data_IF_191329100205
#
_entry.id   IF_191329100205
#
_cell.length_a   1.000
_cell.length_b   1.000
_cell.length_c   1.000
_cell.angle_alpha   90.00
_cell.angle_beta   90.00
_cell.angle_gamma   90.00
#
_symmetry.space_group_name_H-M   'P 1'
#
loop_
_entity.id
_entity.type
_entity.pdbx_description
1 polymer ?
#
# COMPACT_ATOMS: atom_id res chain seq x y z
N UNK A 1 7.73 -5.62 14.81
CA UNK A 1 8.08 -5.80 13.33
C UNK A 1 8.46 -4.03 13.41
N UNK A 2 7.50 -3.40 13.87
CA UNK A 2 7.58 -1.56 13.33
C UNK A 2 8.61 -1.27 14.39
N UNK A 3 8.84 -1.66 15.60
CA UNK A 3 9.45 -1.03 16.94
C UNK A 3 11.19 -1.89 16.56
N UNK A 4 11.46 -3.20 16.05
CA UNK A 4 12.31 -3.49 15.64
C UNK A 4 12.83 -3.23 14.56
N UNK A 5 12.52 -2.57 13.70
CA UNK A 5 12.86 -1.80 12.19
C UNK A 5 13.74 -0.22 12.59
N UNK A 6 12.30 0.43 13.75
CA UNK A 6 13.10 1.50 14.47
C UNK A 6 13.92 1.78 15.14
N UNK A 7 14.42 0.76 16.24
CA UNK A 7 15.47 0.33 16.94
C UNK A 7 16.97 0.16 16.26
N UNK A 8 16.60 -0.64 14.96
CA UNK A 8 17.81 -1.20 13.91
C UNK A 8 18.48 0.40 13.56
N UNK A 9 17.22 0.88 12.63
CA UNK A 9 17.57 2.47 11.87
C UNK A 9 18.46 3.38 13.09
N UNK A 10 17.88 3.94 14.28
CA UNK A 10 18.43 4.36 15.73
C UNK A 10 19.89 3.65 15.78
N UNK A 11 20.06 2.42 15.98
CA UNK A 11 21.67 1.92 16.21
C UNK A 11 22.24 2.07 14.88
N UNK A 12 22.10 2.56 13.88
CA UNK A 12 22.87 2.44 12.60
C UNK A 12 22.73 4.28 12.52
N UNK A 13 22.41 5.18 13.39
CA UNK A 13 22.61 6.67 13.72
C UNK A 13 21.41 7.24 12.67
N UNK A 14 20.59 6.31 11.61
CA UNK A 14 19.59 7.02 11.15
C UNK A 14 18.67 7.64 11.46
N UNK A 15 18.24 9.17 11.34
CA UNK A 15 16.97 9.59 11.75
C UNK A 15 15.74 8.79 11.37
N UNK A 16 14.92 8.37 12.44
CA UNK A 16 13.40 7.97 11.70
C UNK A 16 12.19 8.48 12.23
N UNK A 17 11.21 8.33 11.19
CA UNK A 17 9.91 9.02 11.20
C UNK A 17 8.32 8.05 11.32
N UNK A 18 8.11 8.08 12.40
CA UNK A 18 6.90 6.86 12.70
C UNK A 18 5.46 7.98 12.26
N UNK A 19 4.63 7.74 10.80
CA UNK A 19 3.80 8.32 10.17
C UNK A 19 2.47 6.89 10.03
N UNK A 20 1.85 7.45 11.50
CA UNK A 20 0.45 6.26 11.01
C UNK A 20 -0.61 6.64 10.03
N UNK A 21 -0.73 7.65 9.62
CA UNK A 21 -1.41 8.42 8.97
C UNK A 21 -1.45 8.23 7.48
N UNK A 22 -2.84 8.00 6.49
CA UNK A 22 -2.74 7.38 5.27
C UNK A 22 -3.36 8.78 4.46
N UNK A 23 -2.69 9.74 4.90
CA UNK A 23 -2.63 11.23 4.46
C UNK A 23 -1.98 10.91 3.58
N UNK A 24 -1.80 11.60 1.78
CA UNK A 24 -1.01 12.09 0.97
C UNK A 24 -0.29 13.18 1.94
N UNK A 25 1.65 12.83 1.25
CA UNK A 25 1.93 14.18 1.23
C UNK A 25 1.71 15.65 0.16
N UNK A 26 1.39 15.00 -0.99
CA UNK A 26 0.60 15.98 -1.99
C UNK A 26 -0.90 15.49 -2.42
N UNK A 27 -0.96 15.71 -3.89
CA UNK A 27 -2.01 16.02 -4.38
C UNK A 27 -2.05 14.79 -5.50
N UNK A 28 -1.12 14.36 -6.05
CA UNK A 28 -0.77 13.08 -6.82
C UNK A 28 -1.82 11.61 -6.71
N UNK A 29 -2.08 11.65 -5.49
CA UNK A 29 -2.86 10.29 -4.68
C UNK A 29 -3.74 10.84 -3.79
N UNK A 30 -4.72 9.88 -3.78
CA UNK A 30 -5.56 9.81 -2.59
C UNK A 30 -5.74 9.86 -1.37
N UNK A 31 -4.34 8.71 -1.30
CA UNK A 31 -4.10 8.04 -0.44
C UNK A 31 -2.33 7.74 -0.38
N UNK A 32 -1.89 8.02 1.05
CA UNK A 32 -0.55 7.74 1.02
C UNK A 32 -0.06 6.37 0.31
N UNK A 33 0.45 5.65 -0.70
CA UNK A 33 0.83 4.60 -1.19
C UNK A 33 1.98 4.33 -0.90
N UNK A 34 3.33 4.86 -0.91
CA UNK A 34 4.33 4.67 -0.35
C UNK A 34 5.34 5.49 0.40
N UNK A 35 6.38 4.91 1.18
CA UNK A 35 6.96 5.74 2.28
C UNK A 35 8.19 6.49 1.54
N UNK A 36 7.81 6.88 0.18
CA UNK A 36 9.21 8.12 -0.66
C UNK A 36 8.17 9.02 -0.81
N UNK A 37 6.63 9.39 -0.61
CA UNK A 37 5.73 9.91 -0.99
C UNK A 37 6.30 11.78 -0.46
N UNK A 38 6.90 11.84 1.04
CA UNK A 38 7.05 12.95 1.49
C UNK A 38 8.05 13.59 1.60
N UNK A 39 9.05 12.43 0.92
CA UNK A 39 10.58 12.91 0.18
C UNK A 39 10.86 13.35 -1.49
N UNK A 40 9.76 12.75 -2.18
CA UNK A 40 9.93 13.37 -3.38
C UNK A 40 10.43 14.51 -4.05
N UNK A 41 10.47 15.91 -3.25
CA UNK A 41 11.06 17.06 -3.72
C UNK A 41 12.80 16.67 -3.13
N UNK A 42 13.16 15.74 -2.31
CA UNK A 42 14.53 15.54 -2.06
C UNK A 42 15.77 14.77 -2.94
N UNK A 43 14.46 14.04 -3.80
CA UNK A 43 15.11 12.94 -5.00
C UNK A 43 15.29 13.82 -5.88
N UNK A 44 14.92 14.78 -6.58
CA UNK A 44 15.11 16.17 -7.58
C UNK A 44 16.17 17.17 -6.85
N UNK A 45 16.67 17.69 -5.76
CA UNK A 45 17.15 18.16 -5.33
C UNK A 45 18.60 18.05 -5.16
N UNK A 46 19.52 18.40 -6.63
CA UNK A 46 20.59 17.53 -6.71
C UNK A 46 21.80 18.49 -5.20
N UNK A 47 21.48 19.32 -4.63
CA UNK A 47 22.24 19.98 -3.48
C UNK A 47 22.09 18.78 -2.21
N UNK A 48 20.79 18.51 -2.00
CA UNK A 48 19.92 17.82 -0.91
C UNK A 48 21.49 16.29 -0.70
N UNK A 49 21.65 16.01 0.50
CA UNK A 49 22.63 14.60 1.12
C UNK A 49 22.28 14.09 2.53
N UNK A 50 22.00 13.12 2.65
CA UNK A 50 21.50 12.46 3.68
C UNK A 50 20.71 11.56 3.45
N UNK A 51 20.81 10.85 4.58
CA UNK A 51 20.09 9.14 4.78
C UNK A 51 18.83 9.35 5.89
N UNK A 52 17.40 8.72 5.84
CA UNK A 52 16.58 8.78 6.54
C UNK A 52 15.63 7.54 6.61
N UNK A 53 14.70 7.52 7.37
CA UNK A 53 14.27 6.26 7.79
C UNK A 53 12.71 6.09 8.18
N UNK A 54 11.89 5.90 7.71
CA UNK A 54 10.57 6.03 8.74
C UNK A 54 9.52 4.25 8.28
N UNK A 55 8.91 4.76 9.18
CA UNK A 55 7.07 3.63 9.02
C UNK A 55 6.05 4.58 8.42
N UNK A 56 5.78 4.38 7.24
CA UNK A 56 4.62 5.07 6.67
C UNK A 56 3.52 4.18 6.53
N UNK A 57 2.08 4.45 7.22
CA UNK A 57 0.91 3.83 6.77
C UNK A 57 0.58 4.19 5.12
N UNK A 58 0.13 3.21 4.85
CA UNK A 58 0.17 3.07 3.27
C UNK A 58 -1.10 2.10 3.08
N UNK A 59 -1.90 3.05 1.91
CA UNK A 59 -3.43 2.62 1.56
C UNK A 59 -3.30 2.16 0.18
N UNK A 60 -3.57 1.20 -0.99
CA UNK A 60 -3.55 1.10 -2.30
C UNK A 60 -4.88 0.55 -2.33
N UNK A 61 -5.79 1.22 -2.65
CA UNK A 61 -7.20 0.84 -3.67
C UNK A 61 -7.11 -0.53 -4.84
N UNK A 62 -5.67 -0.55 -5.41
CA UNK A 62 -5.36 -1.57 -6.62
C UNK A 62 -5.85 -2.90 -6.19
N UNK A 63 -5.44 -3.01 -4.49
CA UNK A 63 -5.62 -4.18 -3.99
C UNK A 63 -6.98 -4.37 -3.86
N UNK A 64 -8.05 -3.83 -3.69
CA UNK A 64 -9.82 -3.79 -3.13
C UNK A 64 -10.39 -5.24 -3.62
N UNK A 65 -9.79 -5.52 -4.91
CA UNK A 65 -10.35 -7.18 -5.46
C UNK A 65 -9.52 -8.50 -5.14
N UNK A 66 -8.56 -8.27 -4.82
CA UNK A 66 -7.22 -8.97 -4.19
C UNK A 66 -7.64 -9.43 -2.70
N UNK A 67 -7.87 -8.52 -1.64
CA UNK A 67 -7.95 -9.17 -0.36
C UNK A 67 -8.45 -10.14 -0.06
N UNK A 68 -7.95 -11.17 0.96
CA UNK A 68 -8.59 -11.99 1.39
C UNK A 68 -7.95 -13.54 0.58
N UNK A 69 -7.39 -13.26 -0.53
CA UNK A 69 -6.72 -14.09 -0.84
C UNK A 69 -4.96 -14.80 -0.18
N UNK A 70 -5.08 -13.86 1.05
CA UNK A 70 -4.04 -14.77 1.93
C UNK A 70 -2.48 -13.80 1.39
N UNK A 71 -2.46 -12.85 0.86
CA UNK A 71 -1.13 -12.43 0.49
C UNK A 71 -1.21 -10.94 0.36
N UNK A 72 -2.52 -10.08 -0.23
CA UNK A 72 -2.58 -8.97 -0.40
C UNK A 72 -3.26 -8.06 1.02
N UNK A 73 -2.60 -7.07 0.80
CA UNK A 73 -2.98 -5.77 2.20
C UNK A 73 -3.54 -4.82 1.58
N UNK A 74 -4.94 -4.29 2.42
CA UNK A 74 -5.29 -3.08 1.37
C UNK A 74 -4.83 -1.99 2.30
N UNK A 75 -4.39 -2.02 3.35
CA UNK A 75 -3.67 -1.34 4.51
C UNK A 75 -2.84 -1.92 4.93
N UNK A 76 -1.31 -1.32 4.75
CA UNK A 76 -0.05 -2.13 5.62
C UNK A 76 0.86 -0.99 6.10
N UNK A 77 1.94 -1.08 6.51
CA UNK A 77 3.06 -0.51 7.17
C UNK A 77 4.00 -0.46 6.02
N UNK A 78 4.44 0.52 5.53
CA UNK A 78 5.83 0.88 4.83
C UNK A 78 6.97 0.63 5.55
N UNK A 79 7.70 -0.06 5.59
CA UNK A 79 9.45 0.61 6.59
C UNK A 79 10.06 0.65 5.16
N UNK A 80 10.92 2.04 5.13
CA UNK A 80 11.34 2.67 4.29
C UNK A 80 12.99 3.23 4.75
N UNK A 81 13.67 2.97 3.72
CA UNK A 81 15.12 3.77 3.92
C UNK A 81 15.58 4.66 2.30
N UNK A 82 15.49 5.61 2.75
CA UNK A 82 15.52 6.73 2.24
C UNK A 82 16.92 7.27 1.86
N UNK A 83 17.77 7.43 1.12
CA UNK A 83 19.50 8.19 0.57
C UNK A 83 18.97 9.09 -0.43
N UNK A 84 19.87 9.96 -0.51
CA UNK A 84 20.34 11.16 -1.39
C UNK A 84 21.63 11.34 -1.47
N UNK A 85 22.41 10.72 -2.77
CA UNK A 85 23.23 10.88 -2.84
C UNK A 85 24.79 10.56 -1.68
N UNK A 86 24.11 9.67 -0.84
CA UNK A 86 24.59 9.37 0.59
C UNK A 86 25.08 7.71 0.60
N UNK A 87 24.21 7.18 0.49
CA UNK A 87 24.59 6.14 0.51
C UNK A 87 23.82 5.19 -1.16
N UNK A 88 25.05 4.40 -1.36
CA UNK A 88 25.14 2.91 -2.70
C UNK A 88 24.47 1.92 -2.60
N UNK A 89 23.94 1.98 -3.83
CA UNK A 89 23.00 0.39 -4.00
C UNK A 89 23.70 -0.62 -2.87
N UNK A 90 24.86 -1.24 -2.96
CA UNK A 90 25.54 -1.95 -2.27
C UNK A 90 25.69 -1.94 -0.59
N UNK A 91 25.36 -0.67 0.04
CA UNK A 91 24.69 -0.11 1.19
C UNK A 91 23.51 -0.53 1.84
N UNK A 92 22.84 -0.33 1.11
CA UNK A 92 21.35 -0.21 0.55
C UNK A 92 21.05 -1.95 1.05
N UNK A 93 22.00 -2.51 0.62
CA UNK A 93 21.39 -4.26 0.09
C UNK A 93 22.18 -4.53 1.58
N UNK A 94 22.96 -4.27 1.92
CA UNK A 94 23.81 -4.56 3.42
C UNK A 94 23.10 -4.06 4.13
N UNK A 95 22.64 -3.03 4.56
CA UNK A 95 21.50 -2.54 5.49
C UNK A 95 20.60 -3.52 5.61
N UNK A 96 19.75 -4.40 4.82
CA UNK A 96 18.69 -4.85 4.66
C UNK A 96 18.44 -6.49 5.16
N UNK A 97 19.40 -6.81 4.16
CA UNK A 97 20.54 -8.58 4.87
C UNK A 97 20.84 -8.44 6.11
N UNK A 98 21.20 -6.93 6.78
CA UNK A 98 21.58 -7.18 8.39
C UNK A 98 20.24 -7.35 8.95
N UNK A 99 19.30 -6.39 8.70
CA UNK A 99 17.56 -6.31 9.28
C UNK A 99 17.12 -7.34 8.91
N UNK A 100 16.92 -7.92 8.25
CA UNK A 100 16.50 -9.72 8.12
C UNK A 100 16.85 -10.35 9.18
N UNK A 101 18.23 -10.26 8.80
CA UNK A 101 19.38 -11.47 9.43
C UNK A 101 18.46 -11.16 10.72
N UNK A 102 18.38 -10.04 11.65
CA UNK A 102 18.20 -9.67 12.83
C UNK A 102 16.43 -10.73 13.23
N UNK A 103 15.82 -10.50 11.94
CA UNK A 103 14.32 -11.73 11.92
C UNK A 103 14.76 -12.68 11.72
N UNK A 104 15.83 -13.23 11.85
CA UNK A 104 16.20 -14.99 11.31
C UNK A 104 15.35 -15.17 9.76
N UNK A 105 15.45 -13.93 9.24
CA UNK A 105 14.80 -14.42 7.61
C UNK A 105 16.32 -13.93 6.46
N UNK A 106 16.04 -15.70 5.64
CA UNK A 106 17.12 -15.41 4.61
C UNK A 106 16.20 -15.12 3.52
N UNK A 107 15.96 -14.17 2.04
CA UNK A 107 15.44 -14.51 1.24
C UNK A 107 15.34 -15.28 0.43
N UNK A 108 15.09 -16.11 -0.40
CA UNK A 108 15.04 -17.35 -1.32
C UNK A 108 15.51 -16.70 -2.68
N UNK A 109 15.63 -15.65 -2.89
CA UNK A 109 16.27 -14.99 -4.07
C UNK A 109 16.46 -13.61 -4.17
N UNK A 110 16.37 -12.80 -4.62
CA UNK A 110 16.51 -11.76 -5.39
C UNK A 110 16.40 -11.25 -7.02
N UNK A 111 15.46 -10.44 -7.74
CA UNK A 111 15.62 -10.79 -8.70
C UNK A 111 16.15 -8.97 -9.10
N UNK A 112 17.21 -8.98 -10.00
CA UNK A 112 17.73 -7.56 -10.65
C UNK A 112 17.64 -7.45 -12.34
N UNK A 113 17.12 -6.18 -12.84
CA UNK A 113 16.99 -6.01 -14.10
C UNK A 113 18.41 -6.54 -15.02
N UNK A 114 18.01 -7.21 -16.15
CA UNK A 114 19.38 -7.20 -16.97
C UNK A 114 20.30 -6.68 -17.00
N UNK A 115 19.96 -4.87 -17.81
CA UNK A 115 20.65 -4.73 -17.72
C UNK A 115 21.77 -3.62 -16.34
N UNK A 116 21.33 -4.10 -14.95
CA UNK A 116 22.13 -3.98 -14.16
C UNK A 116 22.78 -5.04 -13.44
N UNK A 117 22.51 -6.50 -13.64
CA UNK A 117 23.16 -7.79 -13.27
C UNK A 117 24.88 -7.86 -13.20
N UNK A 118 25.67 -7.22 -14.17
CA UNK A 118 26.91 -6.99 -14.18
C UNK A 118 27.28 -6.13 -13.07
N UNK A 119 26.67 -4.79 -12.66
CA UNK A 119 26.65 -4.52 -11.68
C UNK A 119 26.71 -4.36 -10.52
N UNK A 120 25.21 -4.81 -10.03
CA UNK A 120 24.70 -5.03 -8.81
C UNK A 120 24.81 -6.71 -8.75
N UNK A 121 25.25 -7.84 -8.69
CA UNK A 121 25.66 -9.23 -8.57
C UNK A 121 26.61 -9.29 -7.76
N UNK A 122 27.64 -8.25 -7.98
CA UNK A 122 28.90 -8.71 -7.16
C UNK A 122 28.30 -7.95 -5.77
N UNK A 123 27.63 -6.98 -5.51
CA UNK A 123 27.17 -6.45 -4.33
C UNK A 123 26.46 -7.27 -3.09
N UNK A 124 25.70 -8.06 -4.02
CA UNK A 124 24.79 -9.77 -3.27
C UNK A 124 26.27 -10.90 -2.52
N UNK A 125 27.50 -10.64 -3.15
CA UNK A 125 28.63 -11.35 -2.54
C UNK A 125 28.06 -12.56 -2.50
N UNK A 126 27.24 -13.56 -3.28
CA UNK A 126 26.80 -14.51 -3.43
C UNK A 126 26.47 -14.95 -1.91
N UNK A 127 25.55 -14.19 -1.43
CA UNK A 127 24.65 -14.40 -0.19
C UNK A 127 22.86 -14.85 -0.61
N UNK A 128 22.86 -14.46 -1.61
CA UNK A 128 21.24 -14.99 -2.01
C UNK A 128 21.62 -15.15 -3.27
N UNK A 129 21.02 -16.39 -4.22
CA UNK A 129 20.33 -16.53 -6.14
C UNK A 129 20.17 -15.50 -5.80
N UNK A 130 20.53 -15.01 -7.80
CA UNK A 130 20.06 -14.00 -8.52
C UNK A 130 19.21 -14.64 -9.66
N UNK A 131 17.77 -14.16 -9.96
CA UNK A 131 16.95 -14.08 -10.76
C UNK A 131 17.35 -12.83 -11.60
N UNK A 132 17.28 -12.99 -12.90
CA UNK A 132 17.16 -11.60 -14.32
C UNK A 132 15.22 -11.30 -13.86
N UNK A 133 15.25 -10.62 -13.88
CA UNK A 133 13.73 -9.87 -14.06
C UNK A 133 13.91 -8.18 -14.86
N UNK A 134 13.23 -8.22 -16.32
CA UNK A 134 13.07 -7.28 -16.91
C UNK A 134 12.03 -6.32 -15.92
N UNK A 135 10.99 -6.48 -15.21
CA UNK A 135 10.18 -5.69 -14.12
C UNK A 135 11.01 -4.88 -13.11
N UNK A 136 12.27 -5.38 -13.13
CA UNK A 136 12.88 -4.42 -12.22
C UNK A 136 13.16 -3.31 -12.45
N UNK A 137 12.43 -2.55 -12.98
CA UNK A 137 12.26 -1.05 -12.83
C UNK A 137 10.89 -0.27 -12.23
N UNK A 138 11.41 0.94 -11.69
CA UNK A 138 10.57 1.84 -11.04
C UNK A 138 10.20 3.39 -11.86
N UNK A 139 9.01 4.04 -11.78
CA UNK A 139 8.94 5.58 -11.98
C UNK A 139 7.95 6.18 -11.16
N UNK A 140 8.01 7.05 -10.69
CA UNK A 140 6.61 7.93 -10.11
C UNK A 140 6.64 9.14 -10.68
N UNK A 141 6.47 9.81 -11.85
CA UNK A 141 6.40 10.99 -12.62
C UNK A 141 7.29 10.80 -13.18
N UNK A 142 8.67 11.97 -12.98
CA UNK A 142 9.73 12.92 -13.50
C UNK A 142 11.19 11.45 -12.42
N UNK A 143 10.94 10.74 -11.79
CA UNK A 143 11.61 9.90 -11.18
C UNK A 143 11.36 8.29 -11.84
N UNK A 144 12.90 7.90 -12.35
CA UNK A 144 12.56 6.62 -12.00
C UNK A 144 13.75 6.24 -12.11
N UNK A 145 13.83 4.88 -11.87
CA UNK A 145 15.42 3.63 -11.56
C UNK A 145 15.23 2.59 -11.87
N UNK A 146 16.41 1.29 -11.93
CA UNK A 146 16.03 -0.03 -11.60
C UNK A 146 16.32 0.08 -10.27
N UNK A 147 15.26 -1.32 -10.06
CA UNK A 147 15.19 -1.97 -8.65
C UNK A 147 16.33 -3.42 -8.31
N UNK A 148 15.62 -3.81 -7.11
CA UNK A 148 16.05 -5.49 -6.89
C UNK A 148 15.15 -5.45 -5.90
N UNK A 149 14.32 -7.22 -6.03
CA UNK A 149 13.17 -7.34 -5.31
C UNK A 149 13.84 -8.58 -4.57
N UNK A 150 12.96 -8.45 -3.21
CA UNK A 150 13.27 -9.61 -2.59
C UNK A 150 12.29 -10.54 -2.13
N UNK A 151 12.58 -11.94 -2.21
CA UNK A 151 11.27 -12.79 -2.17
C UNK A 151 11.74 -13.63 -1.28
N UNK A 152 10.61 -14.35 -0.48
CA UNK A 152 10.56 -15.61 0.06
C UNK A 152 9.14 -16.48 0.02
N UNK A 153 9.42 -17.80 0.03
CA UNK A 153 8.03 -18.20 -0.37
C UNK A 153 7.50 -18.00 -1.70
N UNK A 154 8.61 -17.39 -2.35
CA UNK A 154 7.38 -17.04 -4.01
C UNK A 154 6.69 -15.84 -3.18
N UNK A 155 6.64 -14.91 -2.31
CA UNK A 155 6.38 -14.01 -1.96
C UNK A 155 7.20 -12.99 -1.85
N UNK A 156 7.07 -11.44 -2.86
CA UNK A 156 8.18 -10.26 -2.88
C UNK A 156 7.46 -9.67 -1.54
N UNK A 157 8.89 -9.30 -0.66
CA UNK A 157 8.61 -9.29 0.92
C UNK A 157 9.53 -7.25 0.57
N UNK A 158 9.60 -6.99 -0.45
CA UNK A 158 10.38 -5.71 -1.02
C UNK A 158 11.18 -5.23 -1.39
N UNK A 159 11.35 -3.77 -1.97
CA UNK A 159 12.37 -3.75 -3.30
C UNK A 159 13.46 -2.63 -2.19
N UNK A 160 14.84 -2.52 -3.22
CA UNK A 160 15.55 -1.74 -3.34
C UNK A 160 15.46 -0.86 -4.51
N UNK A 161 15.08 0.50 -4.94
CA UNK A 161 15.09 1.26 -5.78
C UNK A 161 16.41 1.60 -6.08
N UNK A 162 16.59 2.38 -6.98
CA UNK A 162 18.05 3.34 -7.30
C UNK A 162 17.45 4.74 -7.87
N UNK A 163 16.81 5.40 -7.56
CA UNK A 163 16.06 6.86 -8.51
C UNK A 163 17.02 7.36 -8.81
N UNK A 164 17.52 8.26 -10.16
CA UNK A 164 18.22 8.72 -11.01
C UNK A 164 19.48 8.11 -10.81
N UNK A 165 20.02 7.17 -10.15
CA UNK A 165 21.33 6.34 -10.27
C UNK A 165 21.83 7.16 -9.41
N UNK A 166 21.61 7.91 -8.25
CA UNK A 166 22.15 8.42 -7.12
C UNK A 166 21.74 9.02 -5.79
N UNK A 167 20.07 7.99 -5.96
CA UNK A 167 19.59 8.32 -4.21
C UNK A 167 19.05 6.48 -4.62
N UNK A 168 18.66 6.72 -3.46
CA UNK A 168 17.96 4.58 -2.72
C UNK A 168 16.64 5.61 -2.09
N UNK A 169 15.54 4.20 -2.81
CA UNK A 169 14.54 3.98 -2.41
C UNK A 169 14.21 2.88 -1.88
N UNK A 170 13.87 2.84 -0.33
CA UNK A 170 13.40 1.24 -0.40
C UNK A 170 12.00 1.31 0.59
N UNK A 171 11.26 -0.03 0.14
CA UNK A 171 10.06 -0.22 0.73
C UNK A 171 9.66 -1.55 1.20
N UNK A 172 9.69 -2.05 2.50
CA UNK A 172 9.72 -3.54 2.62
C UNK A 172 7.83 -3.52 3.69
N UNK A 173 7.07 -4.36 3.25
CA UNK A 173 5.79 -4.50 3.93
C UNK A 173 6.23 -4.77 5.43
N UNK A 174 5.81 -4.53 6.66
CA UNK A 174 6.08 -5.10 7.96
C UNK A 174 5.05 -6.15 8.09
N UNK A 175 3.99 -5.86 7.73
CA UNK A 175 2.47 -6.99 7.91
C UNK A 175 3.47 -8.41 6.80
N UNK A 176 3.96 -8.09 5.49
CA UNK A 176 4.58 -9.52 4.77
C UNK A 176 5.25 -10.20 5.98
N UNK A 177 6.30 -9.37 6.32
CA UNK A 177 7.51 -9.53 7.27
C UNK A 177 7.27 -10.15 8.15
N UNK A 178 6.05 -9.67 8.78
CA UNK A 178 4.90 -10.27 9.60
C UNK A 178 4.92 -11.63 9.73
N UNK A 179 3.88 -11.74 8.64
CA UNK A 179 3.38 -13.11 7.83
C UNK A 179 4.70 -14.11 7.84
N UNK A 180 5.65 -13.91 7.22
CA UNK A 180 6.65 -14.64 6.84
C UNK A 180 7.40 -15.06 8.01
N UNK A 181 7.67 -14.50 8.82
CA UNK A 181 8.69 -14.50 10.44
C UNK A 181 7.95 -15.38 11.49
N UNK A 182 6.56 -15.02 11.49
CA UNK A 182 6.27 -15.38 12.98
C UNK A 182 4.62 -15.98 12.19
N UNK A 183 4.39 -16.45 10.86
CA UNK A 183 3.32 -16.74 10.59
C UNK A 183 1.82 -16.52 10.82
N UNK A 184 1.68 -14.84 10.86
CA UNK A 184 0.42 -14.50 11.15
C UNK A 184 0.17 -14.17 9.40
N UNK A 185 -1.38 -15.21 9.63
CA UNK A 185 -1.87 -14.84 7.99
C UNK A 185 -2.21 -13.54 8.09
N UNK A 186 -2.74 -12.76 7.03
CA UNK A 186 -3.42 -11.32 6.91
C UNK A 186 -4.87 -11.75 7.14
N UNK A 187 -5.55 -10.86 7.57
CA UNK A 187 -6.94 -10.92 7.77
C UNK A 187 -7.88 -11.49 6.92
N UNK A 188 -9.04 -11.60 7.17
CA UNK A 188 -9.81 -11.93 6.21
C UNK A 188 -10.04 -10.54 5.64
N UNK A 189 -10.72 -11.01 4.38
CA UNK A 189 -11.43 -9.20 3.48
C UNK A 189 -12.68 -8.45 4.49
N UNK A 190 -13.12 -9.00 5.18
CA UNK A 190 -13.82 -8.50 5.94
C UNK A 190 -13.54 -7.80 6.83
N UNK A 191 -12.46 -8.49 7.91
CA UNK A 191 -11.43 -7.31 8.91
C UNK A 191 -10.35 -7.09 8.13
N UNK A 192 -10.04 -6.93 7.03
CA UNK A 192 -9.13 -6.41 6.43
C UNK A 192 -9.94 -4.79 5.98
N UNK A 193 -10.69 -4.80 5.69
CA UNK A 193 -12.27 -3.35 5.05
C UNK A 193 -12.44 -2.60 6.40
N UNK A 194 -12.70 -3.24 7.47
CA UNK A 194 -12.97 -2.79 8.88
C UNK A 194 -11.73 -2.25 9.39
N UNK A 195 -10.33 -2.53 9.37
CA UNK A 195 -9.66 -2.16 9.88
C UNK A 195 -9.30 -1.26 8.96
N UNK A 196 -9.36 -0.83 7.71
CA UNK A 196 -9.21 -0.21 6.48
C UNK A 196 -9.85 1.19 6.84
N UNK A 197 -11.01 1.14 6.97
CA UNK A 197 -12.22 1.97 7.59
C UNK A 197 -11.76 2.90 8.53
N UNK A 198 -11.30 2.17 9.54
CA UNK A 198 -11.25 2.58 10.98
C UNK A 198 -9.66 3.43 10.90
N UNK A 199 -8.34 3.41 9.97
CA UNK A 199 -7.56 3.89 9.53
C UNK A 199 -7.74 5.07 8.52
N UNK A 200 -8.71 5.02 7.66
CA UNK A 200 -9.22 6.04 6.82
C UNK A 200 -9.51 6.89 7.95
N UNK A 201 -10.53 7.32 8.71
CA UNK A 201 -11.62 7.81 9.75
C UNK A 201 -10.11 8.78 10.75
N UNK A 202 -9.41 7.73 11.37
CA UNK A 202 -8.51 8.14 12.09
C UNK A 202 -7.31 9.17 11.22
N UNK A 203 -7.15 9.20 10.33
CA UNK A 203 -6.78 9.71 9.28
C UNK A 203 -7.18 11.28 9.06
N UNK A 204 -8.49 11.27 9.71
CA UNK A 204 -9.13 12.61 9.80
C UNK A 204 -10.72 12.56 8.36
N UNK A 205 -10.44 11.98 7.63
CA UNK A 205 -11.31 11.31 6.51
C UNK A 205 -12.79 11.38 6.89
N UNK A 206 -13.81 11.74 6.50
CA UNK A 206 -15.22 11.83 6.67
C UNK A 206 -15.70 11.34 5.13
N UNK A 207 -16.76 10.53 5.67
CA UNK A 207 -18.16 10.03 4.29
C UNK A 207 -18.15 11.25 3.44
N UNK A 208 -18.03 11.01 1.55
CA UNK A 208 -18.15 12.30 1.42
C UNK A 208 -18.94 11.88 -0.83
N UNK A 209 -19.17 12.25 -1.49
CA UNK A 209 -19.06 12.39 -2.80
C UNK A 209 -18.03 12.19 -3.78
N UNK A 210 -16.78 12.89 -2.98
CA UNK A 210 -15.96 12.88 -4.27
C UNK A 210 -14.69 12.29 -3.35
N UNK A 211 -13.46 12.08 -3.61
CA UNK A 211 -12.26 11.73 -3.65
C UNK A 211 -12.06 10.53 -2.38
N UNK A 212 -11.49 11.01 -1.19
CA UNK A 212 -11.16 10.28 -0.08
C UNK A 212 -12.60 9.82 0.71
N UNK A 213 -13.12 11.03 0.57
CA UNK A 213 -14.77 10.89 1.33
C UNK A 213 -15.55 9.68 0.31
N UNK A 214 -15.66 9.64 -1.19
CA UNK A 214 -16.12 8.79 -1.77
C UNK A 214 -15.65 7.52 -1.97
N UNK A 215 -14.50 7.49 -1.54
CA UNK A 215 -13.99 6.01 -1.16
C UNK A 215 -13.92 5.22 0.28
N UNK A 216 -14.08 6.48 1.05
CA UNK A 216 -14.76 5.58 2.56
C UNK A 216 -15.57 5.26 2.11
N UNK A 217 -17.01 5.55 1.42
CA UNK A 217 -18.34 5.76 1.56
C UNK A 217 -18.46 3.80 0.58
N UNK A 218 -17.43 3.83 -0.44
CA UNK A 218 -17.24 2.84 -1.31
C UNK A 218 -16.80 1.59 -0.26
N UNK A 219 -15.73 1.60 0.73
CA UNK A 219 -15.25 0.94 1.45
C UNK A 219 -16.79 0.34 2.63
N UNK A 220 -17.53 1.43 3.44
CA UNK A 220 -18.49 1.20 3.94
C UNK A 220 -19.61 0.28 3.25
N UNK A 221 -20.08 0.59 2.54
CA UNK A 221 -20.72 -0.26 1.39
C UNK A 221 -20.47 -1.85 1.19
N UNK A 222 -18.74 -1.84 0.81
CA UNK A 222 -18.54 -3.12 0.69
C UNK A 222 -18.52 -4.23 2.32
N UNK A 223 -18.78 -3.65 3.06
CA UNK A 223 -18.71 -3.92 4.37
C UNK A 223 -20.20 -4.43 4.75
N UNK A 224 -20.90 -3.49 3.99
CA UNK A 224 -22.39 -4.08 3.96
C UNK A 224 -22.92 -5.16 3.03
N UNK A 225 -22.32 -4.86 2.07
CA UNK A 225 -22.18 -5.90 1.38
C UNK A 225 -22.02 -7.19 1.13
N UNK A 226 -21.28 -7.57 2.08
CA UNK A 226 -20.84 -8.65 2.46
C UNK A 226 -21.24 -9.22 3.64
N UNK A 227 -22.06 -8.52 4.21
CA UNK A 227 -23.10 -8.89 5.37
C UNK A 227 -22.32 -8.30 6.72
N UNK A 228 -21.39 -7.87 6.67
CA UNK A 228 -20.86 -7.45 7.79
C UNK A 228 -20.76 -6.29 8.69
N UNK A 229 -20.61 -5.60 9.54
CA UNK A 229 -21.01 -4.52 10.58
C UNK A 229 -19.64 -4.09 10.90
N UNK A 230 -19.96 -2.53 11.28
CA UNK A 230 -18.71 -1.78 12.17
C UNK A 230 -18.99 -1.06 13.30
N UNK A 231 -18.92 -0.84 14.20
CA UNK A 231 -19.21 -0.20 15.30
C UNK A 231 -18.73 1.45 15.15
N UNK A 232 -19.01 2.00 14.15
CA UNK A 232 -19.10 3.31 14.02
C UNK A 232 -19.94 4.13 13.46
N UNK A 233 -20.33 5.45 13.76
CA UNK A 233 -22.07 6.12 13.22
C UNK A 233 -21.83 6.06 11.70
N UNK A 234 -20.54 6.16 10.88
CA UNK A 234 -20.41 6.65 9.35
C UNK A 234 -21.17 5.18 8.78
N UNK A 235 -20.44 3.96 9.34
CA UNK A 235 -21.45 2.32 8.73
C UNK A 235 -23.02 2.97 8.56
N UNK A 236 -23.80 3.34 10.44
CA UNK A 236 -24.88 3.13 10.34
C UNK A 236 -25.06 4.34 9.20
N UNK A 237 -24.85 5.57 9.38
CA UNK A 237 -25.24 6.33 8.36
C UNK A 237 -24.97 5.98 6.61
N UNK A 238 -24.45 5.23 6.34
CA UNK A 238 -23.97 4.36 4.98
C UNK A 238 -25.04 3.47 4.65
N UNK A 239 -25.62 2.28 5.89
CA UNK A 239 -26.56 1.40 5.71
C UNK A 239 -27.79 1.92 5.92
N UNK A 240 -28.37 3.30 6.09
CA UNK A 240 -29.75 4.26 6.30
C UNK A 240 -29.48 4.63 4.93
N UNK A 241 -28.28 4.79 4.35
CA UNK A 241 -28.95 6.23 3.03
C UNK A 241 -28.65 4.85 2.00
N UNK A 242 -28.33 3.87 1.94
CA UNK A 242 -28.21 2.41 0.99
C UNK A 242 -29.79 2.01 1.01
N UNK A 243 -30.21 1.73 2.42
CA UNK A 243 -31.85 1.77 2.15
C UNK A 243 -33.06 2.54 1.57
N UNK A 244 -32.71 3.91 2.11
CA UNK A 244 -33.31 5.44 1.09
C UNK A 244 -33.15 4.76 -0.38
N UNK A 245 -31.76 4.72 -1.17
CA UNK A 245 -31.37 4.84 -2.30
C UNK A 245 -32.29 3.21 -3.03
N UNK A 246 -32.30 1.91 -2.46
CA UNK A 246 -33.28 1.21 -2.91
C UNK A 246 -34.42 1.53 -2.62
N UNK A 247 -35.02 2.05 -2.07
CA UNK A 247 -36.38 2.34 -1.91
C UNK A 247 -36.76 3.56 -3.16
N UNK A 248 -35.69 4.70 -3.47
CA UNK A 248 -35.69 5.09 -4.34
C UNK A 248 -36.20 4.46 -6.04
N UNK A 249 -34.96 3.55 -6.16
CA UNK A 249 -34.54 2.98 -6.87
C UNK A 249 -36.17 2.33 -7.13
N UNK A 250 -36.45 1.02 -6.24
CA UNK A 250 -37.65 0.39 -6.75
C UNK A 250 -38.86 0.97 -7.01
N UNK A 251 -38.99 2.22 -6.46
CA UNK A 251 -39.95 3.05 -6.95
C UNK A 251 -39.75 3.75 -8.60
N UNK A 252 -38.59 3.60 -8.44
CA UNK A 252 -38.56 4.70 -10.16
C UNK A 252 -38.40 3.29 -11.14
N UNK A 253 -37.84 1.99 -11.00
CA UNK A 253 -37.85 1.32 -12.13
C UNK A 253 -39.05 0.71 -12.36
N UNK A 254 -40.05 0.71 -11.82
CA UNK A 254 -41.62 0.89 -12.54
C UNK A 254 -41.71 1.77 -13.70
N UNK A 255 -41.21 3.11 -13.61
CA UNK A 255 -41.45 4.06 -14.28
C UNK A 255 -40.81 4.07 -15.44
N UNK A 256 -39.31 3.45 -15.07
CA UNK A 256 -37.92 3.34 -16.09
C UNK A 256 -37.48 2.10 -16.14
N UNK A 257 -38.08 1.13 -16.69
CA UNK A 257 -37.53 -0.37 -16.34
C UNK A 257 -36.62 -0.42 -17.45
N UNK A 258 -36.46 -0.22 -18.44
CA UNK A 258 -35.03 -0.45 -19.15
C UNK A 258 -33.91 0.75 -19.29
N UNK A 259 -33.59 1.40 -18.02
CA UNK A 259 -32.38 2.31 -18.06
C UNK A 259 -31.35 1.49 -17.65
N UNK A 260 -30.32 1.71 -18.55
CA UNK A 260 -28.81 1.26 -18.13
C UNK A 260 -27.89 1.46 -16.73
N UNK A 261 -27.43 0.57 -16.29
CA UNK A 261 -26.78 0.59 -14.84
C UNK A 261 -26.26 1.94 -14.65
N UNK A 262 -25.34 2.31 -15.87
CA UNK A 262 -24.98 3.80 -16.03
C UNK A 262 -25.95 4.80 -15.69
N UNK A 263 -26.93 4.54 -16.41
CA UNK A 263 -28.28 5.83 -16.02
C UNK A 263 -28.40 6.24 -14.38
N UNK A 264 -28.99 5.17 -14.12
CA UNK A 264 -28.94 4.79 -12.28
C UNK A 264 -28.17 5.85 -11.21
N UNK A 265 -26.60 5.32 -12.28
CA UNK A 265 -25.55 5.91 -10.75
C UNK A 265 -25.42 7.66 -11.78
N UNK A 266 -25.34 7.85 -12.58
CA UNK A 266 -25.07 9.56 -13.27
C UNK A 266 -26.45 10.17 -12.83
N UNK A 267 -27.66 9.91 -13.21
CA UNK A 267 -28.80 10.26 -12.99
C UNK A 267 -29.70 10.70 -11.27
N UNK A 268 -29.01 9.68 -10.66
CA UNK A 268 -29.40 9.44 -9.47
C UNK A 268 -28.73 8.75 -7.93
N UNK A 269 -27.73 8.95 -8.52
CA UNK A 269 -26.16 8.00 -7.69
C UNK A 269 -26.39 7.04 -7.06
N UNK A 270 -27.56 5.92 -7.76
CA UNK A 270 -28.04 4.87 -7.31
C UNK A 270 -27.03 3.63 -8.25
N UNK A 271 -25.89 3.12 -7.45
CA UNK A 271 -25.30 2.04 -7.91
C UNK A 271 -25.89 0.48 -8.07
N UNK A 272 -26.63 0.21 -8.95
CA UNK A 272 -27.60 -1.00 -9.23
C UNK A 272 -26.99 -2.18 -8.65
N UNK A 273 -25.49 -2.67 -8.52
CA UNK A 273 -24.81 -3.71 -8.60
C UNK A 273 -24.58 -4.04 -6.86
N UNK A 274 -24.00 -2.65 -6.04
CA UNK A 274 -24.39 -2.63 -4.33
C UNK A 274 -25.70 -2.98 -4.57
N UNK A 275 -26.65 -2.19 -4.86
CA UNK A 275 -28.25 -2.44 -4.56
C UNK A 275 -28.72 -3.89 -4.71
N UNK A 276 -28.28 -4.28 -5.60
CA UNK A 276 -28.34 -6.09 -6.30
C UNK A 276 -27.43 -7.05 -5.07
N UNK A 277 -26.37 -6.76 -4.65
CA UNK A 277 -25.51 -7.90 -4.09
C UNK A 277 -25.83 -7.25 -2.41
N UNK A 278 -26.38 -6.21 -2.41
CA UNK A 278 -27.35 -6.24 -0.78
C UNK A 278 -28.17 -7.18 -0.42
N UNK A 279 -29.05 -7.34 -1.68
CA UNK A 279 -30.23 -8.49 -1.35
C UNK A 279 -30.30 -9.45 -1.54
N UNK A 280 -29.10 -10.18 -1.92
CA UNK A 280 -28.76 -11.41 -2.04
C UNK A 280 -29.56 -11.90 -3.78
N UNK A 281 -30.03 -10.79 -4.37
CA UNK A 281 -30.76 -10.76 -6.05
C UNK A 281 -30.07 -10.70 -7.15
#
# INVERSE_FOLDING_TARGET
MIQQYQDFCLSKGIKFTRIDSVRPHDNTTLFCSAGMQQYKPLFSDPSHIGTVANTQACLRMGDLDEIGDGTHFLHFTMLGLFSFRELTVGDAIDFWIEFLGTLGLVPDHVTIHPDRLEDWTPLYRNRIPIVPDEGCTWSDGNVSGYCTEFYKDGIEIGNIVNPLGTCIDVGFGAERLDMIVNGTPPDDALATLQDTVMRVVESGYKPGNKEQGYVLRKLLRRIHVMGGALDHPYFEQEVVRQERLRSKYLRLREKYPDMPPEWWFDTHGIDVADLQAINGT
#
